data_IF_945363499642
#
_entry.id   IF_945363499642
#
_cell.length_a   1.000
_cell.length_b   1.000
_cell.length_c   1.000
_cell.angle_alpha   90.00
_cell.angle_beta   90.00
_cell.angle_gamma   90.00
#
_symmetry.space_group_name_H-M   'P 1'
#
loop_
_entity.id
_entity.type
_entity.pdbx_description
1 polymer ?
#
# COMPACT_ATOMS: atom_id res chain seq x y z
N UNK A 1 -0.83 -7.51 -4.26
CA UNK A 1 -0.63 -8.84 -3.53
C UNK A 1 -1.58 -8.75 -2.41
N UNK A 2 -2.41 -9.78 -2.55
CA UNK A 2 -3.52 -9.95 -1.35
C UNK A 2 -3.35 -10.57 -0.01
N UNK A 3 -3.11 -9.77 1.23
CA UNK A 3 -3.02 -9.93 2.38
C UNK A 3 -4.18 -10.53 3.58
N UNK A 4 -4.34 -11.16 4.42
CA UNK A 4 -4.71 -10.85 5.79
C UNK A 4 -3.56 -11.43 6.99
N UNK A 5 -3.74 -9.92 7.92
CA UNK A 5 -2.96 -10.31 8.88
C UNK A 5 -3.88 -9.47 9.73
N UNK A 6 -3.93 -10.25 11.13
CA UNK A 6 -4.17 -9.22 12.49
C UNK A 6 -3.10 -8.34 12.67
N UNK A 7 -3.42 -7.37 14.08
CA UNK A 7 -2.69 -6.42 14.29
C UNK A 7 -0.92 -7.02 14.89
N UNK A 8 -0.83 -7.77 15.39
CA UNK A 8 0.23 -8.52 15.32
C UNK A 8 0.76 -8.59 14.33
N UNK A 9 -0.14 -9.44 13.57
CA UNK A 9 0.71 -9.96 12.24
C UNK A 9 1.27 -8.36 11.39
N UNK A 10 0.44 -7.71 11.51
CA UNK A 10 1.08 -6.49 10.82
C UNK A 10 2.74 -5.34 11.66
N UNK A 11 2.47 -5.97 12.42
CA UNK A 11 4.07 -5.62 13.23
C UNK A 11 5.27 -6.66 12.82
N UNK A 12 4.90 -7.56 12.49
CA UNK A 12 6.12 -7.88 11.37
C UNK A 12 6.37 -7.76 10.46
N UNK A 13 5.28 -7.14 9.42
CA UNK A 13 5.45 -6.47 8.36
C UNK A 13 5.87 -5.33 8.87
N UNK A 14 5.42 -4.40 9.73
CA UNK A 14 5.89 -3.29 10.00
C UNK A 14 7.69 -2.92 10.46
N UNK A 15 7.98 -4.35 10.99
CA UNK A 15 9.27 -4.49 11.40
C UNK A 15 10.33 -4.61 10.00
N UNK A 16 9.49 -5.30 9.42
CA UNK A 16 9.93 -5.90 8.20
C UNK A 16 10.67 -4.73 6.88
N UNK A 17 9.65 -3.77 7.02
CA UNK A 17 9.76 -2.49 6.08
C UNK A 17 10.65 -1.65 6.76
N UNK A 18 10.72 -1.34 7.56
CA UNK A 18 11.26 -0.42 9.04
C UNK A 18 13.11 -0.84 8.98
N UNK A 19 13.47 -1.90 8.86
CA UNK A 19 14.58 -2.61 8.82
C UNK A 19 15.15 -2.35 7.07
N UNK A 20 14.17 -2.35 6.07
CA UNK A 20 14.85 -1.69 4.28
C UNK A 20 15.35 -0.46 4.30
N UNK A 21 16.33 0.01 4.38
CA UNK A 21 17.63 0.99 4.28
C UNK A 21 16.94 1.92 2.78
N UNK A 22 16.26 1.49 1.98
CA UNK A 22 16.05 1.88 1.32
C UNK A 22 14.74 2.66 0.96
N UNK A 23 13.55 2.23 1.51
CA UNK A 23 12.02 2.01 1.80
C UNK A 23 12.01 3.26 2.74
N UNK A 24 10.78 4.23 2.84
CA UNK A 24 10.78 5.41 3.99
C UNK A 24 9.20 5.04 3.83
N UNK A 25 8.57 5.14 4.98
CA UNK A 25 6.65 5.67 4.79
C UNK A 25 6.69 7.30 4.35
N UNK A 26 5.21 7.44 3.86
CA UNK A 26 4.98 8.29 3.80
C UNK A 26 3.95 8.30 4.38
N UNK A 27 4.00 9.51 5.12
CA UNK A 27 2.73 9.98 6.70
C UNK A 27 2.63 11.08 6.66
N UNK A 28 1.49 11.35 6.68
CA UNK A 28 0.80 12.96 7.23
C UNK A 28 0.93 13.23 8.54
N UNK A 29 1.42 14.82 8.35
CA UNK A 29 1.65 15.04 9.30
C UNK A 29 0.60 16.12 10.19
N UNK A 30 -0.24 16.44 9.12
CA UNK A 30 -1.18 18.03 9.21
C UNK A 30 -2.00 17.65 7.84
N UNK A 31 -3.29 18.54 8.72
CA UNK A 31 -4.41 18.38 7.95
C UNK A 31 -5.06 19.72 8.51
N UNK A 32 -5.57 20.70 7.18
CA UNK A 32 -6.27 21.90 7.39
C UNK A 32 -6.36 22.05 5.81
N UNK A 33 -8.26 22.47 6.32
CA UNK A 33 -8.96 23.01 4.81
C UNK A 33 -8.64 21.87 3.72
N UNK A 34 -8.57 20.44 4.01
CA UNK A 34 -7.69 19.44 2.79
C UNK A 34 -6.75 20.03 2.28
N UNK A 35 -5.79 20.73 2.86
CA UNK A 35 -4.60 20.93 2.33
C UNK A 35 -3.87 19.60 3.82
N UNK A 36 -3.33 18.63 2.88
CA UNK A 36 -2.21 17.80 3.63
C UNK A 36 -0.72 18.53 3.90
N UNK A 37 -0.23 17.84 5.10
CA UNK A 37 1.10 18.09 5.11
C UNK A 37 1.43 16.94 5.25
N UNK A 38 2.74 16.24 4.15
CA UNK A 38 3.12 14.91 4.09
C UNK A 38 4.65 14.73 4.25
N UNK A 39 5.31 13.88 4.37
CA UNK A 39 6.75 13.56 5.17
C UNK A 39 6.95 12.04 4.79
N UNK A 40 8.33 11.71 3.97
CA UNK A 40 9.07 10.99 3.98
C UNK A 40 9.17 10.49 5.64
N UNK A 41 9.30 9.11 6.39
CA UNK A 41 10.48 8.54 7.66
C UNK A 41 10.64 7.32 7.19
N UNK A 42 12.20 7.48 7.93
CA UNK A 42 12.44 6.02 7.65
C UNK A 42 11.73 5.16 8.43
N UNK A 43 10.85 5.35 9.65
CA UNK A 43 10.00 4.30 10.46
C UNK A 43 8.95 4.87 10.70
N UNK A 44 8.05 4.26 11.09
CA UNK A 44 7.14 4.70 11.93
C UNK A 44 6.56 3.10 13.47
N UNK A 45 6.09 3.87 14.61
CA UNK A 45 6.23 3.06 15.77
C UNK A 45 4.76 2.17 15.72
N UNK A 46 3.68 2.48 14.62
CA UNK A 46 2.63 1.60 15.00
C UNK A 46 1.88 1.54 13.45
N UNK A 47 1.32 0.48 13.71
CA UNK A 47 1.16 -0.07 11.95
C UNK A 47 -0.69 0.24 12.10
N UNK A 48 -1.02 1.50 11.86
CA UNK A 48 -2.82 1.69 11.93
C UNK A 48 -3.77 1.16 10.61
N UNK A 49 -4.43 1.07 11.22
CA UNK A 49 -5.62 0.29 10.25
C UNK A 49 -6.01 1.77 9.38
N UNK A 50 -5.06 1.96 7.67
CA UNK A 50 -5.21 2.78 6.84
C UNK A 50 -4.38 2.66 5.97
N UNK A 51 -4.19 3.44 4.66
CA UNK A 51 -3.89 3.39 3.30
C UNK A 51 -2.18 4.04 3.43
N UNK A 52 -0.97 3.30 3.68
CA UNK A 52 0.05 3.85 3.26
C UNK A 52 0.54 3.89 1.83
N UNK A 53 1.33 4.86 2.00
CA UNK A 53 2.26 5.33 0.57
C UNK A 53 3.52 5.05 1.33
N UNK A 54 4.47 3.73 0.19
CA UNK A 54 6.04 3.69 0.41
C UNK A 54 7.13 4.05 -0.68
N UNK A 55 7.68 4.97 -0.52
CA UNK A 55 8.75 5.37 -1.55
C UNK A 55 10.02 4.96 -1.25
N UNK A 56 10.57 4.41 -2.46
CA UNK A 56 12.22 3.76 -2.67
C UNK A 56 12.64 4.88 -2.58
N UNK A 57 13.70 5.41 -1.79
CA UNK A 57 14.46 6.56 -1.74
C UNK A 57 15.29 6.80 -3.03
N UNK A 58 15.98 5.50 -3.37
CA UNK A 58 16.88 5.52 -4.94
C UNK A 58 16.15 5.83 -6.49
N UNK A 59 14.98 6.02 -6.00
CA UNK A 59 14.00 6.02 -6.75
C UNK A 59 14.03 7.53 -7.76
N UNK A 60 14.29 8.22 -6.44
CA UNK A 60 14.51 9.72 -6.75
C UNK A 60 13.25 10.32 -6.42
N UNK A 61 13.08 11.84 -6.87
CA UNK A 61 11.81 13.04 -6.74
C UNK A 61 10.38 11.87 -6.60
N UNK A 62 9.69 12.53 -6.02
CA UNK A 62 8.28 12.44 -6.19
C UNK A 62 7.46 13.00 -6.97
N UNK A 63 6.93 12.30 -7.98
CA UNK A 63 6.22 13.41 -9.20
C UNK A 63 4.21 13.61 -8.29
N UNK A 64 4.42 14.87 -7.70
CA UNK A 64 2.95 14.72 -7.42
C UNK A 64 1.52 15.92 -8.79
N UNK A 65 1.04 14.35 -9.18
CA UNK A 65 -0.09 15.38 -10.63
C UNK A 65 -0.72 16.70 -9.90
N UNK A 66 -0.90 17.70 -10.87
CA UNK A 66 -1.46 18.61 -10.65
C UNK A 66 -2.86 18.56 -11.18
N UNK A 67 -3.69 17.33 -11.52
CA UNK A 67 -4.76 17.04 -11.81
C UNK A 67 -5.54 17.57 -13.15
N UNK A 68 -4.76 18.35 -13.65
CA UNK A 68 -4.92 19.35 -15.06
C UNK A 68 -4.25 18.84 -15.69
N UNK A 69 -4.33 18.69 -17.29
CA UNK A 69 -3.56 18.56 -18.14
C UNK A 69 -2.52 19.70 -18.90
N UNK A 70 -2.82 20.73 -18.43
CA UNK A 70 -2.39 21.90 -18.81
C UNK A 70 -1.52 22.68 -17.40
N UNK A 71 -1.56 22.18 -16.18
CA UNK A 71 -0.70 22.77 -15.30
C UNK A 71 0.27 21.19 -15.02
N UNK A 72 1.86 21.46 -15.28
CA UNK A 72 2.96 20.58 -15.05
C UNK A 72 2.65 19.97 -13.89
N UNK A 73 2.96 19.32 -13.23
CA UNK A 73 2.97 18.05 -12.83
C UNK A 73 3.99 18.48 -11.21
N UNK A 74 4.24 18.84 -10.08
CA UNK A 74 4.92 19.13 -8.96
C UNK A 74 5.77 18.18 -8.93
N UNK A 75 7.25 18.58 -8.33
CA UNK A 75 8.48 17.66 -8.27
C UNK A 75 8.89 18.20 -6.86
N UNK A 76 8.34 16.54 -5.97
CA UNK A 76 9.14 16.65 -4.45
C UNK A 76 10.22 16.09 -4.41
N UNK A 77 11.30 17.33 -5.08
CA UNK A 77 13.21 16.88 -4.31
C UNK A 77 13.67 16.10 -3.63
N UNK A 78 12.90 16.43 -2.24
CA UNK A 78 13.46 16.15 -1.47
C UNK A 78 12.05 15.39 -0.35
N UNK A 79 11.42 14.07 -0.52
CA UNK A 79 10.15 13.92 0.33
C UNK A 79 11.00 13.73 1.34
N UNK A 80 11.78 13.66 2.51
CA UNK A 80 12.31 13.92 3.67
C UNK A 80 11.90 15.44 4.27
N UNK A 81 11.85 16.33 3.03
CA UNK A 81 11.95 17.71 3.90
C UNK A 81 10.39 18.05 3.73
N UNK A 82 9.19 17.44 3.39
CA UNK A 82 7.76 17.21 3.58
C UNK A 82 7.30 18.21 2.31
N UNK A 83 6.36 17.64 2.35
CA UNK A 83 5.56 18.87 0.88
C UNK A 83 3.93 19.22 1.22
N UNK A 84 3.32 19.37 0.78
CA UNK A 84 1.96 19.79 1.01
C UNK A 84 1.06 19.48 -0.57
N UNK A 85 0.24 19.29 -0.17
CA UNK A 85 -0.95 18.58 -1.02
C UNK A 85 -2.43 19.08 -0.96
N UNK A 86 -3.35 19.69 -1.71
CA UNK A 86 -4.93 19.50 -1.69
C UNK A 86 -5.16 18.00 -2.24
N UNK A 87 -5.93 17.61 -1.04
CA UNK A 87 -6.88 16.32 -1.71
C UNK A 87 -8.17 17.01 -1.76
N UNK A 88 -8.86 15.48 -2.62
CA UNK A 88 -9.91 16.28 -2.80
C UNK A 88 -11.41 16.06 -1.69
N UNK A 89 -10.74 14.95 -1.30
CA UNK A 89 -11.12 14.75 0.68
C UNK A 89 -11.35 14.98 1.47
N UNK A 90 -11.27 15.19 2.69
CA UNK A 90 -10.74 15.41 4.36
C UNK A 90 -10.48 13.84 4.67
N UNK A 91 -9.77 13.42 5.57
CA UNK A 91 -9.39 12.55 6.20
C UNK A 91 -8.58 11.42 5.04
N UNK A 92 -8.42 11.80 4.19
CA UNK A 92 -7.12 10.84 3.55
C UNK A 92 -5.90 10.35 4.35
N UNK A 93 -5.32 9.63 4.03
CA UNK A 93 -4.10 8.81 4.88
C UNK A 93 -3.28 8.88 4.21
N UNK A 94 -3.37 8.82 2.98
CA UNK A 94 -1.91 8.87 1.77
C UNK A 94 -1.73 10.02 0.72
N UNK A 95 -0.91 10.25 0.00
CA UNK A 95 -1.35 11.38 -0.79
C UNK A 95 -1.40 10.50 -2.42
N UNK A 96 -1.78 11.50 -2.36
CA UNK A 96 -2.41 11.42 -4.43
C UNK A 96 -1.19 11.39 -5.19
N UNK A 97 -0.45 10.17 -5.95
CA UNK A 97 0.36 10.15 -7.15
C UNK A 97 -0.18 10.26 -8.51
N UNK A 98 -1.72 10.24 -8.54
CA UNK A 98 -2.44 9.83 -10.07
C UNK A 98 -1.89 8.35 -10.63
N UNK A 99 -3.00 8.23 -11.55
CA UNK A 99 -2.68 7.02 -12.51
C UNK A 99 -1.23 7.33 -13.70
N UNK A 100 -0.57 8.05 -13.39
CA UNK A 100 0.70 8.35 -15.01
C UNK A 100 1.76 7.77 -15.00
N UNK A 101 2.28 7.44 -13.26
CA UNK A 101 3.76 7.73 -13.16
C UNK A 101 4.00 6.24 -12.44
N UNK A 102 5.14 5.76 -12.44
CA UNK A 102 5.83 4.95 -11.71
C UNK A 102 5.82 5.44 -10.21
N UNK A 103 4.44 5.38 -9.42
CA UNK A 103 4.30 5.60 -8.53
C UNK A 103 5.06 5.04 -7.43
N UNK A 104 4.48 5.36 -5.59
CA UNK A 104 5.26 4.90 -4.59
C UNK A 104 4.09 3.30 -4.54
N UNK A 105 4.85 2.38 -3.84
CA UNK A 105 3.85 1.56 -3.39
C UNK A 105 2.99 1.83 -2.41
N UNK A 106 1.63 1.15 -2.56
CA UNK A 106 0.72 1.24 -1.28
C UNK A 106 0.82 0.23 -0.62
N UNK A 107 0.41 0.38 0.42
CA UNK A 107 -0.26 -0.46 1.33
C UNK A 107 -1.31 -0.20 2.18
N UNK A 108 -2.47 -1.06 1.84
CA UNK A 108 -3.23 -0.69 2.49
C UNK A 108 -3.75 -1.56 3.53
N UNK A 109 -3.83 -1.20 5.17
CA UNK A 109 -4.04 -2.36 5.61
C UNK A 109 -5.52 -1.89 6.70
N UNK A 110 -6.24 -3.01 7.05
CA UNK A 110 -7.11 -3.54 8.36
C UNK A 110 -7.17 -4.74 8.58
N UNK A 111 -7.33 -4.47 9.51
CA UNK A 111 -7.74 -5.87 10.56
C UNK A 111 -9.21 -6.13 10.44
N UNK A 112 -10.16 -5.19 11.32
CA UNK A 112 -11.55 -5.40 10.99
C UNK A 112 -11.96 -5.30 9.68
N UNK A 113 -12.96 -6.46 9.56
CA UNK A 113 -13.98 -6.55 7.80
C UNK A 113 -15.09 -5.98 8.27
N UNK A 114 -15.70 -5.41 7.03
CA UNK A 114 -17.08 -5.15 7.07
C UNK A 114 -18.13 -6.33 6.56
N UNK A 115 -18.04 -7.33 5.77
CA UNK A 115 -18.72 -8.16 5.36
C UNK A 115 -19.25 -8.91 6.12
N UNK A 116 -18.80 -9.41 7.63
CA UNK A 116 -19.62 -9.91 8.64
C UNK A 116 -19.58 -9.61 9.82
N UNK A 117 -20.00 -9.67 10.96
CA UNK A 117 -19.72 -8.77 12.59
C UNK A 117 -18.09 -9.89 13.25
N UNK A 118 -16.97 -9.05 13.44
CA UNK A 118 -15.97 -9.50 13.68
C UNK A 118 -15.01 -10.36 12.55
N UNK A 119 -15.10 -9.67 11.16
CA UNK A 119 -14.62 -10.44 10.41
C UNK A 119 -13.34 -9.62 10.26
N UNK A 120 -12.38 -10.69 9.30
CA UNK A 120 -11.16 -10.21 9.25
C UNK A 120 -10.92 -9.55 7.91
N UNK A 121 -11.19 -8.31 7.83
CA UNK A 121 -10.05 -7.59 6.15
C UNK A 121 -9.34 -7.69 5.62
N UNK A 122 -9.75 -7.64 4.37
CA UNK A 122 -8.40 -7.70 2.92
C UNK A 122 -7.46 -6.42 3.40
N UNK A 123 -6.23 -6.59 3.82
CA UNK A 123 -5.22 -6.15 3.50
C UNK A 123 -4.41 -5.87 2.20
N UNK A 124 -3.33 -5.04 1.45
CA UNK A 124 -3.20 -5.33 0.22
C UNK A 124 -1.98 -4.55 -0.28
N UNK A 125 -0.83 -5.07 -0.95
CA UNK A 125 0.33 -4.14 -1.04
C UNK A 125 -0.06 -4.01 -2.74
N UNK A 126 0.38 -3.03 -3.29
CA UNK A 126 -0.38 -2.16 -4.81
C UNK A 126 1.13 -1.70 -5.30
N UNK A 127 1.52 -2.15 -6.37
CA UNK A 127 2.64 -1.16 -7.34
C UNK A 127 2.19 -1.48 -8.60
N UNK A 128 2.65 -0.44 -9.25
CA UNK A 128 2.14 -0.62 -11.11
C UNK A 128 3.37 -1.27 -11.92
N UNK A 129 4.07 -1.16 -10.94
CA UNK A 129 6.00 -1.63 -11.90
C UNK A 129 6.28 -1.28 -13.18
N UNK A 130 6.79 -2.30 -14.19
CA UNK A 130 6.85 -1.50 -15.79
C UNK A 130 5.98 -0.97 -16.07
N UNK A 131 4.61 -0.74 -15.92
CA UNK A 131 3.13 -0.42 -16.24
C UNK A 131 3.56 1.21 -17.74
N UNK A 132 4.75 2.33 -17.24
CA UNK A 132 5.04 3.24 -17.77
C UNK A 132 6.36 3.12 -18.92
N UNK A 133 7.24 1.56 -19.17
CA UNK A 133 7.78 1.14 -19.52
C UNK A 133 7.47 2.07 -21.10
N UNK A 134 6.34 1.34 -21.90
CA UNK A 134 6.17 2.02 -23.46
C UNK A 134 6.60 3.70 -23.15
N UNK A 135 6.16 3.84 -21.92
CA UNK A 135 6.68 5.60 -22.56
C UNK A 135 7.48 6.42 -21.94
N UNK A 136 8.71 4.80 -22.21
CA UNK A 136 9.92 5.65 -21.77
C UNK A 136 10.32 5.65 -19.94
N UNK A 137 9.42 5.55 -19.02
CA UNK A 137 8.87 5.73 -17.80
C UNK A 137 9.23 4.54 -16.85
N UNK A 138 9.67 3.14 -17.31
CA UNK A 138 10.01 2.37 -16.71
C UNK A 138 9.85 2.48 -15.00
N UNK A 139 9.94 0.94 -14.40
CA UNK A 139 10.26 1.10 -12.82
C UNK A 139 11.76 1.09 -12.48
N UNK A 140 12.37 1.80 -11.59
CA UNK A 140 13.50 2.24 -11.39
C UNK A 140 13.94 0.64 -10.67
N UNK A 141 15.31 -0.20 -11.40
CA UNK A 141 15.77 -1.43 -11.02
C UNK A 141 15.56 -1.86 -9.97
N UNK A 142 16.12 -0.90 -8.62
CA UNK A 142 16.57 -1.22 -7.06
C UNK A 142 14.81 -1.48 -6.97
N UNK A 143 14.17 -0.64 -7.08
CA UNK A 143 12.20 -0.37 -6.88
C UNK A 143 11.80 -1.98 -6.80
N UNK A 144 12.26 -2.27 -8.31
CA UNK A 144 11.84 -4.14 -8.37
C UNK A 144 12.55 -5.20 -8.22
N UNK A 145 14.11 -4.76 -7.56
CA UNK A 145 14.45 -5.84 -6.30
C UNK A 145 13.83 -5.90 -5.46
N UNK A 146 13.78 -4.41 -4.85
CA UNK A 146 13.00 -4.50 -3.47
C UNK A 146 11.41 -5.28 -3.27
N UNK A 147 10.55 -4.97 -4.61
CA UNK A 147 9.87 -5.96 -4.55
C UNK A 147 9.40 -7.25 -4.74
N UNK A 148 10.46 -7.52 -5.27
CA UNK A 148 10.90 -9.19 -5.38
C UNK A 148 11.25 -9.37 -3.81
N UNK A 149 12.45 -8.66 -3.16
CA UNK A 149 12.67 -9.07 -1.54
C UNK A 149 11.19 -9.17 -0.55
N UNK A 150 10.13 -8.27 -0.99
CA UNK A 150 8.88 -8.08 -0.33
C UNK A 150 8.11 -8.92 -0.61
N UNK A 151 7.79 -9.94 -1.80
CA UNK A 151 7.26 -11.00 -2.55
C UNK A 151 7.83 -12.36 -1.55
N UNK A 152 8.66 -12.32 -1.41
CA UNK A 152 10.27 -13.33 -0.81
C UNK A 152 9.16 -13.43 0.50
N UNK A 153 9.35 -11.96 1.41
CA UNK A 153 9.15 -11.90 2.87
C UNK A 153 7.70 -12.73 2.89
N UNK A 154 6.66 -11.90 2.14
CA UNK A 154 5.24 -12.56 2.11
C UNK A 154 5.40 -14.29 2.21
N UNK A 155 5.83 -14.70 1.42
CA UNK A 155 5.89 -16.23 1.06
C UNK A 155 6.57 -16.99 2.34
N UNK A 156 7.75 -16.36 2.94
CA UNK A 156 8.23 -16.67 3.95
C UNK A 156 7.31 -16.59 5.46
N UNK A 157 6.73 -15.87 5.31
CA UNK A 157 5.63 -15.15 6.70
C UNK A 157 4.49 -15.42 6.49
N UNK A 158 3.72 -16.28 5.61
CA UNK A 158 2.45 -16.68 5.62
C UNK A 158 2.57 -17.80 4.67
N UNK A 159 1.25 -18.05 4.80
CA UNK A 159 0.78 -19.28 3.53
C UNK A 159 -0.50 -18.83 2.77
N UNK A 160 0.14 -19.42 1.84
CA UNK A 160 -0.79 -18.93 0.33
C UNK A 160 -2.51 -19.68 0.48
N UNK A 161 -3.16 -19.01 0.45
CA UNK A 161 -4.71 -19.51 0.48
C UNK A 161 -5.22 -19.26 -1.15
N UNK A 162 -6.32 -19.51 -1.76
CA UNK A 162 -7.02 -18.97 -2.65
C UNK A 162 -7.66 -18.33 -2.36
N UNK A 163 -7.67 -16.64 -2.65
CA UNK A 163 -8.54 -15.86 -2.58
C UNK A 163 -9.98 -15.96 -2.32
N UNK A 164 -10.69 -16.58 -3.43
CA UNK A 164 -11.63 -16.97 -4.03
C UNK A 164 -12.17 -18.00 -4.23
N UNK A 165 -12.73 -19.17 -3.87
CA UNK A 165 -13.26 -20.60 -3.94
C UNK A 165 -14.07 -20.55 -5.62
N UNK A 166 -14.03 -19.59 -6.62
CA UNK A 166 -14.41 -19.63 -7.67
C UNK A 166 -13.49 -20.65 -9.04
N UNK A 167 -14.27 -21.79 -9.33
CA UNK A 167 -13.73 -22.47 -9.68
C UNK A 167 -13.79 -21.77 -11.63
N UNK A 168 -13.85 -21.55 -11.90
CA UNK A 168 -14.73 -20.35 -13.39
C UNK A 168 -13.24 -19.64 -14.03
N UNK A 169 -12.21 -19.64 -13.15
CA UNK A 169 -11.24 -18.66 -13.15
C UNK A 169 -10.34 -19.49 -13.80
N UNK A 170 -9.68 -18.99 -15.22
CA UNK A 170 -8.23 -19.58 -15.94
C UNK A 170 -6.93 -19.21 -14.72
N UNK A 171 -7.53 -18.78 -14.09
CA UNK A 171 -6.11 -18.26 -12.89
C UNK A 171 -6.77 -18.34 -11.41
N UNK A 172 -6.26 -18.87 -11.01
CA UNK A 172 -6.40 -18.57 -8.81
C UNK A 172 -5.77 -17.83 -8.61
N UNK A 173 -6.33 -16.83 -7.75
CA UNK A 173 -5.38 -15.45 -7.20
C UNK A 173 -5.08 -16.06 -5.82
N UNK A 174 -4.01 -15.90 -5.55
CA UNK A 174 -3.86 -16.44 -4.41
C UNK A 174 -3.35 -15.25 -2.93
N UNK A 175 -3.88 -15.43 -2.23
CA UNK A 175 -3.93 -14.06 -0.86
C UNK A 175 -3.16 -14.75 0.43
N UNK A 176 -1.78 -13.99 1.00
CA UNK A 176 -1.25 -14.70 2.01
C UNK A 176 -1.88 -14.42 3.37
N UNK A 177 -2.09 -15.58 3.97
CA UNK A 177 -2.40 -15.41 5.13
C UNK A 177 -1.91 -15.53 5.87
N UNK A 178 -1.17 -14.77 6.98
CA UNK A 178 -0.34 -14.65 8.10
C UNK A 178 -0.64 -15.50 9.31
N UNK A 179 0.14 -16.14 10.13
CA UNK A 179 0.10 -17.31 11.11
C UNK A 179 -1.20 -17.32 11.86
N UNK A 180 -1.53 -15.67 12.87
CA UNK A 180 -2.54 -15.26 13.55
C UNK A 180 -3.88 -15.02 12.62
N UNK A 181 -3.69 -14.85 11.43
CA UNK A 181 -4.66 -14.35 10.92
C UNK A 181 -5.12 -16.10 10.45
N UNK A 182 -4.57 -16.97 9.75
CA UNK A 182 -4.88 -18.14 9.64
C UNK A 182 -5.34 -18.57 11.24
N UNK A 183 -4.67 -18.84 12.01
CA UNK A 183 -5.40 -19.42 13.11
C UNK A 183 -6.98 -18.67 13.70
N UNK A 184 -7.12 -17.56 13.24
CA UNK A 184 -8.40 -17.09 13.82
C UNK A 184 -9.80 -17.54 12.52
N UNK A 185 -9.18 -17.31 11.04
CA UNK A 185 -10.23 -18.35 10.19
C UNK A 185 -10.08 -19.63 10.53
N UNK A 186 -8.99 -20.05 10.60
CA UNK A 186 -9.37 -21.74 11.17
C UNK A 186 -10.48 -22.28 12.64
N UNK A 187 -10.46 -21.16 13.55
CA UNK A 187 -11.09 -20.91 13.89
C UNK A 187 -12.59 -20.70 14.42
N UNK A 188 -12.76 -19.66 12.84
CA UNK A 188 -14.64 -19.63 12.70
C UNK A 188 -14.40 -18.07 12.19
N UNK A 189 -13.44 -17.42 11.98
CA UNK A 189 -13.42 -15.79 12.15
C UNK A 189 -13.70 -16.04 10.56
N UNK A 190 -14.74 -14.94 10.02
CA UNK A 190 -15.43 -14.80 8.57
C UNK A 190 -14.02 -13.98 7.90
N UNK A 191 -13.65 -14.37 6.90
CA UNK A 191 -13.02 -13.91 5.86
C UNK A 191 -13.24 -12.57 4.76
N UNK A 192 -13.36 -11.63 4.79
CA UNK A 192 -13.48 -10.53 4.21
C UNK A 192 -12.68 -10.84 2.45
N UNK A 193 -14.02 -10.89 1.34
CA UNK A 193 -13.52 -10.86 0.14
C UNK A 193 -13.02 -9.39 -0.14
N UNK A 194 -13.91 -8.58 -0.55
CA UNK A 194 -13.73 -7.26 -0.45
C UNK A 194 -12.60 -6.12 0.58
N UNK A 195 -12.23 -5.30 -0.45
CA UNK A 195 -11.40 -4.19 0.83
C UNK A 195 -12.23 -3.64 1.29
N UNK A 196 -11.90 -2.93 2.76
CA UNK A 196 -13.18 -2.25 4.04
C UNK A 196 -12.62 -0.99 3.17
N UNK A 197 -11.18 -0.29 2.93
CA UNK A 197 -11.17 1.19 2.54
C UNK A 197 -11.50 1.17 0.95
N UNK A 198 -12.42 1.37 0.64
CA UNK A 198 -12.62 1.45 -0.73
C UNK A 198 -11.95 1.85 -1.89
N UNK A 199 -11.46 1.22 -2.61
CA UNK A 199 -11.21 1.41 -4.08
C UNK A 199 -12.21 1.81 -4.27
N UNK A 200 -12.52 3.40 -4.19
CA UNK A 200 -13.38 4.51 -5.42
C UNK A 200 -12.50 4.39 -6.26
N UNK A 201 -13.27 3.72 -7.53
CA UNK A 201 -12.39 4.20 -8.43
C UNK A 201 -12.79 5.63 -9.33
N UNK A 202 -11.60 6.14 -9.05
CA UNK A 202 -11.71 7.21 -9.83
C UNK A 202 -11.22 7.61 -11.12
N UNK A 203 -12.34 6.90 -11.63
CA UNK A 203 -11.96 7.20 -13.22
C UNK A 203 -12.46 9.13 -13.57
#
# INVERSE_FOLDING_TARGET
MIIYATKNDADLIRTWINDEPHIAWIVKISEQDRICQWKAVDAIDVLEEQIYALWHVKSGALNIPSGDRNIPDEIVADPFAGWFQTMQHSGQTSPWFGGNLPGPYTFSFAEAGQEAPGSLARSEFNWLEDRYKSIGKPAHPDAKRWWKKLRRFLDKSSVQVPWTISTNRKRVIMAHVFPEAKLQIETGRHRDLNAPLGRRSDN
#
